data_IF_890958857497
#
_entry.id   IF_890958857497
#
_cell.length_a   1.000
_cell.length_b   1.000
_cell.length_c   1.000
_cell.angle_alpha   90.00
_cell.angle_beta   90.00
_cell.angle_gamma   90.00
#
_symmetry.space_group_name_H-M   'P 1'
#
loop_
_entity.id
_entity.type
_entity.pdbx_description
1 polymer ?
#
# COMPACT_ATOMS: atom_id res chain seq x y z
N UNK A 1 -37.41 6.52 37.86
CA UNK A 1 -36.14 7.15 37.02
C UNK A 1 -36.19 6.21 35.46
N UNK A 2 -37.09 6.52 34.17
CA UNK A 2 -36.67 6.01 32.95
C UNK A 2 -35.31 6.30 32.38
N UNK A 3 -34.43 5.86 32.25
CA UNK A 3 -33.68 5.97 31.95
C UNK A 3 -33.75 6.07 30.00
N UNK A 4 -33.61 7.35 29.36
CA UNK A 4 -33.81 7.35 27.97
C UNK A 4 -32.33 7.08 27.57
N UNK A 5 -32.47 6.20 26.98
CA UNK A 5 -31.29 5.74 25.81
C UNK A 5 -31.56 6.37 24.62
N UNK A 6 -30.38 7.54 24.53
CA UNK A 6 -30.28 8.90 23.78
C UNK A 6 -29.45 7.21 22.46
N UNK A 7 -30.74 6.64 21.39
CA UNK A 7 -30.20 6.47 20.05
C UNK A 7 -29.44 7.20 19.63
N UNK A 8 -27.97 7.65 19.77
CA UNK A 8 -26.98 8.45 19.01
C UNK A 8 -27.40 7.22 17.74
N UNK A 9 -27.93 7.56 16.45
CA UNK A 9 -27.99 7.03 15.23
C UNK A 9 -27.04 7.75 14.72
N UNK A 10 -25.58 7.22 14.22
CA UNK A 10 -24.63 7.19 13.81
C UNK A 10 -24.97 8.26 12.34
N UNK A 11 -24.00 9.32 12.43
CA UNK A 11 -24.06 10.02 11.28
C UNK A 11 -23.04 9.24 9.82
N UNK A 12 -24.60 8.73 9.44
CA UNK A 12 -24.49 7.99 7.91
C UNK A 12 -24.51 9.21 6.70
N UNK A 13 -23.03 9.18 5.30
CA UNK A 13 -23.28 9.56 4.43
C UNK A 13 -23.51 8.64 3.43
N UNK A 14 -24.35 8.34 2.67
CA UNK A 14 -24.24 7.60 1.54
C UNK A 14 -24.22 8.72 0.48
N UNK A 15 -23.60 8.63 -0.96
CA UNK A 15 -23.16 8.90 -1.76
C UNK A 15 -23.60 8.01 -3.43
N UNK A 16 -23.97 8.15 -4.08
CA UNK A 16 -24.48 7.14 -5.11
C UNK A 16 -24.92 7.68 -6.64
N UNK A 17 -23.90 8.26 -7.38
CA UNK A 17 -23.65 8.90 -8.77
C UNK A 17 -23.66 9.96 -8.62
N UNK A 18 -22.55 10.58 -7.90
CA UNK A 18 -22.32 12.04 -7.47
C UNK A 18 -20.64 12.25 -7.12
N UNK A 19 -20.35 13.74 -7.72
CA UNK A 19 -18.82 14.18 -7.86
C UNK A 19 -19.08 14.82 -6.57
N UNK A 20 -18.40 14.75 -5.74
CA UNK A 20 -18.25 15.82 -4.40
C UNK A 20 -16.72 16.09 -3.76
N UNK A 21 -16.59 17.34 -3.73
CA UNK A 21 -15.40 18.11 -3.32
C UNK A 21 -14.99 17.71 -1.83
N UNK A 22 -15.73 17.56 -0.62
CA UNK A 22 -14.87 16.99 0.66
C UNK A 22 -16.14 16.41 1.25
N UNK A 23 -16.09 15.26 1.45
CA UNK A 23 -17.18 14.40 2.56
C UNK A 23 -16.91 14.49 4.60
N UNK A 24 -17.40 14.69 5.14
CA UNK A 24 -17.03 14.11 6.51
C UNK A 24 -18.46 14.36 6.97
N UNK A 25 -17.93 12.86 7.44
CA UNK A 25 -19.11 12.53 8.27
C UNK A 25 -18.51 10.95 9.36
N UNK A 26 -19.36 10.91 9.97
CA UNK A 26 -19.19 9.30 11.06
C UNK A 26 -18.86 7.62 10.02
N UNK A 27 -19.69 7.98 9.18
CA UNK A 27 -19.74 6.43 8.11
C UNK A 27 -19.71 6.95 7.19
N UNK A 28 -18.66 6.77 5.81
CA UNK A 28 -19.10 6.72 4.59
C UNK A 28 -19.02 5.73 3.90
N UNK A 29 -20.12 5.90 2.79
CA UNK A 29 -20.42 5.01 1.94
C UNK A 29 -20.65 5.63 0.45
N UNK A 30 -19.47 5.55 -0.39
CA UNK A 30 -19.45 5.65 -2.37
C UNK A 30 -20.12 4.42 -2.61
N UNK A 31 -20.60 5.09 -3.85
CA UNK A 31 -21.04 3.55 -4.85
C UNK A 31 -21.07 4.52 -6.35
N UNK A 32 -20.10 3.95 -6.75
CA UNK A 32 -19.83 4.83 -8.29
C UNK A 32 -19.82 6.55 -8.31
N UNK A 33 -19.13 6.66 -7.51
CA UNK A 33 -19.38 8.19 -7.24
C UNK A 33 -17.28 8.60 -6.75
N UNK A 34 -17.51 9.82 -6.98
CA UNK A 34 -16.30 10.15 -6.47
C UNK A 34 -16.22 11.62 -5.55
N UNK A 35 -14.62 11.62 -5.03
CA UNK A 35 -14.69 12.54 -3.62
C UNK A 35 -13.41 13.21 -4.24
N UNK A 36 -13.24 14.07 -4.05
CA UNK A 36 -11.59 14.39 -3.52
C UNK A 36 -11.38 14.06 -2.26
N UNK A 37 -11.85 14.82 -1.28
CA UNK A 37 -11.44 14.25 0.42
C UNK A 37 -12.29 13.60 1.25
N UNK A 38 -12.30 12.66 1.62
CA UNK A 38 -13.51 11.69 2.14
C UNK A 38 -12.38 11.48 3.67
N UNK A 39 -13.19 12.43 4.58
CA UNK A 39 -12.59 11.71 6.03
C UNK A 39 -13.94 11.33 7.07
N UNK A 40 -13.62 10.12 7.83
CA UNK A 40 -14.75 9.47 8.64
C UNK A 40 -13.99 8.59 9.51
N UNK A 41 -14.68 7.96 10.23
CA UNK A 41 -14.31 6.79 11.12
C UNK A 41 -14.63 5.47 10.45
N UNK A 42 -15.23 5.32 9.42
CA UNK A 42 -15.16 3.83 8.52
C UNK A 42 -16.04 4.63 7.01
N UNK A 43 -14.97 4.56 6.14
CA UNK A 43 -14.88 4.35 4.94
C UNK A 43 -15.21 3.10 4.11
N UNK A 44 -16.29 3.26 2.93
CA UNK A 44 -16.26 2.09 1.78
C UNK A 44 -16.39 2.76 0.80
N UNK A 45 -15.41 2.04 -0.30
CA UNK A 45 -15.43 2.43 -1.91
C UNK A 45 -16.30 1.64 -2.79
N UNK A 46 -16.93 1.35 -3.12
CA UNK A 46 -17.17 0.46 -4.07
C UNK A 46 -17.34 1.21 -5.66
N UNK A 47 -16.64 0.66 -6.39
CA UNK A 47 -16.73 1.31 -7.70
C UNK A 47 -16.36 2.72 -7.83
N UNK A 48 -15.53 3.45 -6.99
CA UNK A 48 -15.36 4.80 -6.84
C UNK A 48 -14.65 5.31 -6.78
N UNK A 49 -14.27 6.31 -7.04
CA UNK A 49 -13.00 7.42 -7.29
C UNK A 49 -12.80 8.48 -5.72
N UNK A 50 -11.74 8.41 -5.30
CA UNK A 50 -11.14 9.24 -4.12
C UNK A 50 -9.31 10.01 -4.15
N UNK A 51 -9.26 11.33 -4.24
CA UNK A 51 -8.16 11.54 -4.39
C UNK A 51 -7.22 11.46 -2.78
N UNK A 52 -8.14 11.77 -1.90
CA UNK A 52 -7.91 11.59 -0.40
C UNK A 52 -8.65 11.18 0.54
N UNK A 53 -8.37 9.95 1.61
CA UNK A 53 -8.98 9.34 2.34
C UNK A 53 -8.43 9.19 3.52
N UNK A 54 -9.04 9.97 4.50
CA UNK A 54 -9.00 9.92 5.88
C UNK A 54 -9.38 9.06 7.01
N UNK A 55 -9.32 7.80 7.66
CA UNK A 55 -10.24 6.97 8.31
C UNK A 55 -9.65 5.78 9.54
N UNK A 56 -10.63 5.58 10.58
CA UNK A 56 -10.23 4.57 11.24
C UNK A 56 -10.24 3.48 10.36
N UNK A 57 -11.29 2.86 9.98
CA UNK A 57 -11.15 2.00 8.89
C UNK A 57 -11.51 2.11 7.50
N UNK A 58 -10.70 2.00 6.40
CA UNK A 58 -11.18 2.04 5.08
C UNK A 58 -10.93 0.47 4.62
N UNK A 59 -12.25 0.88 3.84
CA UNK A 59 -12.39 -0.41 2.69
C UNK A 59 -12.42 -0.09 1.37
N UNK A 60 -11.70 -0.58 -0.15
CA UNK A 60 -12.00 -0.26 -1.05
C UNK A 60 -12.01 -1.39 -2.02
N UNK A 61 -13.16 -1.57 -2.83
CA UNK A 61 -14.08 -2.16 -3.93
C UNK A 61 -13.67 -1.50 -5.10
N UNK A 62 -13.32 -2.26 -5.94
CA UNK A 62 -13.60 -1.96 -7.25
C UNK A 62 -12.74 -0.29 -8.18
N UNK A 63 -12.38 0.20 -6.47
CA UNK A 63 -11.88 1.38 -6.41
C UNK A 63 -10.61 2.14 -7.11
N UNK A 64 -10.45 3.51 -7.25
CA UNK A 64 -9.17 4.32 -7.12
C UNK A 64 -9.20 5.12 -6.04
N UNK A 65 -7.86 5.11 -5.35
CA UNK A 65 -7.19 6.05 -4.57
C UNK A 65 -6.51 6.56 -4.79
N UNK A 66 -6.21 8.29 -4.60
CA UNK A 66 -4.86 8.54 -4.57
C UNK A 66 -3.77 7.94 -3.42
N UNK A 67 -4.59 8.60 -2.31
CA UNK A 67 -4.03 8.70 -0.92
C UNK A 67 -5.07 8.29 -0.07
N UNK A 68 -4.54 7.25 0.94
CA UNK A 68 -5.14 6.33 1.80
C UNK A 68 -4.29 6.37 3.07
N UNK A 69 -4.84 6.54 3.65
CA UNK A 69 -4.48 6.84 5.52
C UNK A 69 -5.26 6.09 6.60
N UNK A 70 -5.42 5.05 7.35
CA UNK A 70 -6.34 4.90 7.90
C UNK A 70 -5.56 3.92 9.20
N UNK A 71 -6.51 3.30 10.53
CA UNK A 71 -5.20 2.68 10.93
C UNK A 71 -5.35 1.15 10.63
N UNK A 72 -6.70 1.09 10.15
CA UNK A 72 -6.86 -0.62 8.94
C UNK A 72 -7.02 -0.12 7.55
N UNK A 73 -6.63 -0.69 6.51
CA UNK A 73 -6.90 -0.32 5.05
C UNK A 73 -7.19 -2.31 4.82
N UNK A 74 -8.26 -2.28 3.51
CA UNK A 74 -8.87 -3.51 3.07
C UNK A 74 -8.71 -3.10 1.46
N UNK A 75 -8.18 -3.62 0.42
CA UNK A 75 -8.00 -3.27 -0.78
C UNK A 75 -8.26 -4.12 -1.16
N UNK A 76 -9.38 -4.26 -2.46
CA UNK A 76 -9.82 -5.27 -3.13
C UNK A 76 -9.95 -5.13 -4.70
N UNK A 77 -9.23 -5.55 -5.73
CA UNK A 77 -9.48 -5.26 -6.60
C UNK A 77 -9.29 -3.90 -7.09
N UNK A 78 -8.67 -2.99 -6.25
CA UNK A 78 -8.62 -1.61 -6.61
C UNK A 78 -7.54 -1.49 -6.58
N UNK A 79 -6.48 0.21 -6.89
CA UNK A 79 -6.24 1.11 -6.94
C UNK A 79 -5.76 1.91 -6.12
N UNK A 80 -4.54 1.63 -5.57
CA UNK A 80 -4.49 2.67 -4.49
C UNK A 80 -3.00 3.69 -4.99
N UNK A 81 -2.58 4.81 -4.93
CA UNK A 81 -1.48 5.43 -5.33
C UNK A 81 -0.50 5.69 -4.26
N UNK A 82 -0.73 5.75 -2.97
CA UNK A 82 0.22 5.94 -1.48
C UNK A 82 -1.28 5.45 -0.72
N UNK A 83 -0.67 4.25 0.45
CA UNK A 83 -1.23 3.40 1.44
C UNK A 83 -0.33 3.81 2.86
N UNK A 84 -1.22 4.33 4.28
CA UNK A 84 -0.53 4.16 5.32
C UNK A 84 -1.01 3.97 6.36
N UNK A 85 -1.51 2.38 6.63
CA UNK A 85 -2.06 1.96 8.05
C UNK A 85 -1.34 1.23 8.91
N UNK A 86 -1.97 0.86 9.82
CA UNK A 86 -0.77 0.05 10.88
C UNK A 86 -0.93 -1.35 10.52
N UNK A 87 -2.45 -1.71 10.14
CA UNK A 87 -2.57 -3.33 9.44
C UNK A 87 -3.03 -2.85 8.01
N UNK A 88 -2.24 -3.60 6.76
CA UNK A 88 -3.19 -3.50 5.59
C UNK A 88 -3.51 -4.59 4.71
N UNK A 89 -4.38 -4.97 4.06
CA UNK A 89 -4.68 -6.37 3.57
C UNK A 89 -4.78 -5.93 1.69
N UNK A 90 -4.13 -6.04 1.38
CA UNK A 90 -3.51 -5.51 -0.24
C UNK A 90 -3.92 -6.85 -1.13
N UNK A 91 -5.14 -6.95 -2.37
CA UNK A 91 -5.51 -7.49 -3.15
C UNK A 91 -5.73 -6.09 -3.98
N UNK A 92 -4.94 -6.31 -5.46
CA UNK A 92 -4.66 -5.08 -6.04
C UNK A 92 -3.52 -4.47 -6.28
N UNK A 93 -3.53 -3.49 -6.84
CA UNK A 93 -2.15 -2.22 -7.46
C UNK A 93 -1.93 -1.17 -6.38
N UNK A 94 -0.94 -1.06 -5.75
CA UNK A 94 -0.39 0.24 -4.54
C UNK A 94 1.00 0.67 -5.55
N UNK A 95 1.03 2.12 -5.34
CA UNK A 95 2.42 2.22 -5.89
C UNK A 95 2.75 2.48 -4.96
N UNK A 96 2.75 3.42 -3.45
CA UNK A 96 3.71 3.26 -2.56
C UNK A 96 3.03 2.79 -1.05
N UNK A 97 3.57 2.17 0.07
CA UNK A 97 2.69 1.65 0.83
C UNK A 97 3.41 1.90 2.21
N UNK A 98 3.46 2.18 3.06
CA UNK A 98 3.49 2.10 4.74
C UNK A 98 3.23 1.58 5.38
N UNK A 99 3.46 0.40 6.31
CA UNK A 99 2.20 0.21 7.13
C UNK A 99 3.01 -0.77 8.13
N UNK A 100 2.83 -1.22 9.46
CA UNK A 100 2.97 -1.99 10.50
C UNK A 100 2.61 -2.89 9.94
N UNK A 101 1.67 -3.75 9.59
CA UNK A 101 1.79 -5.10 9.04
C UNK A 101 1.17 -5.04 7.50
N UNK A 102 1.69 -5.75 6.64
CA UNK A 102 0.72 -5.81 5.21
C UNK A 102 0.85 -7.81 4.79
N UNK A 103 -0.31 -7.84 4.76
CA UNK A 103 -1.01 -8.92 4.04
C UNK A 103 -1.32 -9.12 2.51
N UNK A 104 -0.61 -9.81 1.54
CA UNK A 104 -0.54 -9.69 0.19
C UNK A 104 -1.27 -10.67 -0.15
N UNK A 105 -2.64 -10.23 -1.32
CA UNK A 105 -2.48 -11.50 -1.87
C UNK A 105 -2.39 -11.45 -3.15
N UNK A 106 -3.27 -11.22 -4.32
CA UNK A 106 -3.38 -10.83 -5.42
C UNK A 106 -2.67 -9.90 -5.85
N UNK A 107 -2.12 -8.80 -5.18
CA UNK A 107 -1.16 -7.69 -5.36
C UNK A 107 0.16 -7.44 -5.46
N UNK A 108 0.31 -6.33 -6.48
CA UNK A 108 1.29 -5.65 -6.85
C UNK A 108 1.61 -4.19 -6.04
N UNK A 109 2.87 -4.00 -5.59
CA UNK A 109 3.19 -2.96 -4.98
C UNK A 109 4.58 -2.01 -5.48
N UNK A 110 4.90 -1.03 -6.14
CA UNK A 110 5.81 -0.76 -6.44
C UNK A 110 6.57 -0.33 -5.01
N UNK A 111 6.55 0.53 -4.09
CA UNK A 111 7.46 0.17 -2.69
C UNK A 111 6.54 0.09 -2.01
N UNK A 112 6.95 -0.87 -1.15
CA UNK A 112 6.31 -1.52 0.26
C UNK A 112 7.23 -1.34 1.03
N UNK A 113 7.20 -0.38 2.36
CA UNK A 113 7.73 -0.45 3.92
C UNK A 113 6.93 -0.92 4.50
N UNK A 114 7.12 -2.14 5.30
CA UNK A 114 6.32 -2.77 6.26
C UNK A 114 7.53 -3.43 7.50
N UNK A 115 6.62 -3.40 8.65
CA UNK A 115 7.71 -4.19 9.72
C UNK A 115 7.16 -5.90 9.57
N UNK A 116 6.03 -6.03 9.01
CA UNK A 116 5.92 -7.67 8.78
C UNK A 116 5.31 -7.66 7.86
N UNK A 117 5.36 -8.15 6.67
CA UNK A 117 4.73 -8.75 5.08
C UNK A 117 4.33 -9.98 4.96
N UNK A 118 2.97 -10.32 4.75
CA UNK A 118 2.86 -11.98 5.02
C UNK A 118 1.96 -11.83 3.68
N UNK A 119 1.90 -12.85 2.93
CA UNK A 119 1.44 -13.37 1.67
C UNK A 119 1.80 -14.83 1.07
N UNK A 120 0.69 -15.48 0.25
CA UNK A 120 1.09 -16.92 -0.62
C UNK A 120 2.08 -15.61 -1.99
N UNK A 121 1.95 -14.80 -2.18
CA UNK A 121 2.14 -14.16 -3.17
C UNK A 121 2.86 -12.77 -3.20
N UNK A 122 4.23 -12.29 -2.76
CA UNK A 122 4.29 -10.98 -2.73
C UNK A 122 5.22 -10.65 -3.62
N UNK A 123 4.49 -9.55 -4.66
CA UNK A 123 5.21 -8.53 -5.69
C UNK A 123 5.32 -7.09 -5.69
N UNK A 124 6.39 -6.64 -5.36
CA UNK A 124 7.02 -5.28 -5.84
C UNK A 124 7.95 -5.34 -6.11
N UNK A 125 8.30 -3.70 -6.34
CA UNK A 125 9.59 -3.48 -7.08
C UNK A 125 10.53 -3.41 -6.38
N UNK A 126 10.39 -2.42 -4.77
CA UNK A 126 10.91 -2.31 -3.69
C UNK A 126 10.52 -2.78 -2.35
N UNK A 127 11.36 -3.54 -1.64
CA UNK A 127 10.55 -4.37 -0.46
C UNK A 127 11.70 -3.87 0.82
N UNK A 128 11.34 -3.00 1.35
CA UNK A 128 11.79 -3.11 2.96
C UNK A 128 11.09 -3.48 4.09
N UNK A 129 11.66 -4.78 4.60
CA UNK A 129 10.77 -5.26 5.89
C UNK A 129 11.63 -5.76 6.74
N UNK A 130 10.66 -5.81 7.96
CA UNK A 130 11.81 -6.93 9.13
C UNK A 130 11.82 -7.95 9.34
N UNK A 131 10.35 -8.18 9.01
CA UNK A 131 9.81 -9.41 8.79
C UNK A 131 9.04 -10.09 7.26
N UNK A 132 9.22 -11.37 6.92
CA UNK A 132 8.51 -11.45 5.36
C UNK A 132 8.24 -13.35 5.82
N UNK A 133 6.59 -13.38 5.83
CA UNK A 133 6.27 -14.90 5.80
C UNK A 133 5.56 -14.81 4.26
N UNK A 134 5.78 -15.96 3.47
CA UNK A 134 5.34 -16.06 2.34
C UNK A 134 6.46 -16.10 1.24
N UNK A 135 6.22 -16.67 -0.15
CA UNK A 135 6.94 -16.85 -0.94
C UNK A 135 6.69 -15.33 -2.35
N UNK A 136 8.04 -14.97 -1.39
CA UNK A 136 8.60 -13.55 -2.54
C UNK A 136 8.67 -13.98 -3.95
N UNK A 137 8.06 -13.19 -5.07
CA UNK A 137 8.77 -13.14 -6.13
C UNK A 137 9.02 -11.61 -6.16
N UNK A 138 10.39 -11.16 -5.45
CA UNK A 138 10.62 -10.00 -6.25
C UNK A 138 11.57 -10.06 -7.29
N UNK A 139 11.33 -8.62 -7.87
CA UNK A 139 12.17 -8.82 -9.44
C UNK A 139 14.09 -8.60 -8.61
N UNK A 140 14.28 -8.09 -7.31
CA UNK A 140 15.61 -8.54 -6.77
C UNK A 140 15.65 -9.14 -5.25
N UNK A 141 15.57 -10.66 -5.35
CA UNK A 141 15.45 -11.20 -4.41
C UNK A 141 17.02 -10.88 -3.57
N UNK A 142 17.26 -11.19 -1.97
CA UNK A 142 18.28 -11.22 -1.56
C UNK A 142 19.40 -11.94 -2.16
N UNK A 143 18.95 -13.10 -2.58
CA UNK A 143 19.59 -14.13 -3.59
C UNK A 143 20.38 -13.71 -4.78
N UNK A 144 19.31 -12.82 -5.26
CA UNK A 144 19.85 -12.09 -6.65
C UNK A 144 20.57 -11.14 -6.80
N UNK A 145 20.36 -10.19 -5.58
CA UNK A 145 21.14 -8.89 -5.02
C UNK A 145 22.67 -9.82 -4.58
N UNK A 146 22.82 -10.72 -3.45
CA UNK A 146 23.65 -11.35 -3.59
C UNK A 146 25.27 -11.61 -4.50
N UNK A 147 24.21 -12.38 -5.79
CA UNK A 147 24.94 -13.06 -6.51
C UNK A 147 25.33 -11.59 -7.74
N UNK A 148 24.62 -10.89 -7.83
CA UNK A 148 24.83 -9.39 -8.65
C UNK A 148 25.35 -8.67 -7.95
N UNK A 149 25.98 -8.64 -6.51
CA UNK A 149 26.97 -7.94 -6.16
C UNK A 149 28.47 -8.62 -6.35
N UNK A 150 28.18 -9.63 -5.88
CA UNK A 150 29.55 -10.97 -6.07
C UNK A 150 30.02 -10.91 -7.97
N UNK A 151 29.24 -11.17 -8.76
CA UNK A 151 29.44 -10.91 -10.29
C UNK A 151 30.21 -9.61 -10.42
N UNK A 152 29.14 -8.59 -9.94
CA UNK A 152 29.43 -7.04 -10.60
C UNK A 152 31.07 -6.72 -9.67
N UNK A 153 31.24 -7.27 -8.36
CA UNK A 153 32.19 -6.78 -7.37
C UNK A 153 33.66 -7.57 -8.25
N UNK A 154 33.66 -8.66 -8.41
CA UNK A 154 34.40 -9.58 -8.90
C UNK A 154 35.17 -9.21 -10.18
N UNK A 155 33.65 -8.81 -11.18
CA UNK A 155 34.61 -8.08 -12.41
C UNK A 155 35.17 -6.65 -12.59
N UNK A 156 34.44 -5.57 -11.58
CA UNK A 156 35.20 -4.13 -10.93
C UNK A 156 36.36 -4.84 -10.75
N UNK A 157 36.92 -5.78 -9.81
CA UNK A 157 37.83 -6.13 -8.96
C UNK A 157 38.86 -6.47 -10.06
N UNK A 158 38.80 -7.42 -11.13
CA UNK A 158 39.55 -8.05 -12.14
C UNK A 158 39.65 -6.88 -13.29
N UNK A 159 39.05 -5.60 -13.21
CA UNK A 159 38.68 -4.67 -14.00
C UNK A 159 39.82 -3.62 -13.40
N UNK A 160 39.61 -3.20 -12.35
CA UNK A 160 40.42 -2.74 -11.67
C UNK A 160 41.88 -3.09 -11.60
N UNK A 161 42.13 -4.35 -11.24
CA UNK A 161 43.64 -5.02 -10.95
C UNK A 161 44.10 -5.11 -12.64
N UNK A 162 43.60 -5.55 -13.85
CA UNK A 162 44.40 -5.57 -14.95
C UNK A 162 44.42 -4.19 -15.40
N UNK A 163 43.37 -2.92 -14.95
CA UNK A 163 44.06 -1.88 -15.01
C UNK A 163 45.08 -0.87 -14.11
N UNK A 164 45.15 -1.32 -13.08
CA UNK A 164 46.70 -1.07 -12.53
C UNK A 164 47.92 -1.79 -13.15
N UNK A 165 47.82 -2.98 -13.86
CA UNK A 165 48.65 -3.90 -14.13
C UNK A 165 49.62 -3.15 -15.01
N UNK A 166 48.00 -2.32 -16.26
CA UNK A 166 48.51 -1.83 -17.46
C UNK A 166 49.41 -0.38 -17.77
N UNK A 167 48.36 0.51 -16.33
CA UNK A 167 48.77 1.81 -16.49
C UNK A 167 49.17 1.70 -15.11
N UNK A 168 49.92 0.93 -14.26
CA UNK A 168 50.90 1.35 -13.05
C UNK A 168 52.33 1.12 -13.18
N UNK A 169 52.83 0.75 -14.62
CA UNK A 169 54.31 1.00 -15.10
C UNK A 169 54.61 2.15 -15.27
N UNK A 170 54.88 3.36 -14.45
CA UNK A 170 56.19 4.49 -14.95
C UNK A 170 56.67 4.34 -13.74
#
# INVERSE_FOLDING_TARGET
MTEEFEETNPQVTNLANVDVESVQAELVRMHQSSAGAVTAEDVELTMSASAQVHAETFKAHESAVALAQAETISVQQSVVGAARAESLSLNGVAGLVSAGSVEMGNAYAGVLAAQEVRGERIESLILLSRKVEGNVTTVMDTRGALIAGLVGGLFAGIMFLLGRMLFGKK
#
